data_IF_500792048693
#
_entry.id   IF_500792048693
#
_cell.length_a   1.000
_cell.length_b   1.000
_cell.length_c   1.000
_cell.angle_alpha   90.00
_cell.angle_beta   90.00
_cell.angle_gamma   90.00
#
_symmetry.space_group_name_H-M   'P 1'
#
loop_
_entity.id
_entity.type
_entity.pdbx_description
1 polymer ?
#
# COMPACT_ATOMS: atom_id res chain seq x y z
N UNK A 1 9.68 19.55 -1.05
CA UNK A 1 9.96 18.82 -2.06
C UNK A 1 11.07 17.36 -1.81
N UNK A 2 12.42 17.77 -1.26
CA UNK A 2 13.16 17.27 -1.41
C UNK A 2 13.43 15.72 -0.33
N UNK A 3 12.56 16.50 0.82
CA UNK A 3 11.96 15.27 1.79
C UNK A 3 11.42 14.40 1.60
N UNK A 4 10.83 14.58 1.22
CA UNK A 4 9.54 13.81 -0.10
C UNK A 4 9.97 12.49 -0.72
N UNK A 5 10.52 12.85 -1.79
CA UNK A 5 11.52 12.26 -2.63
C UNK A 5 12.48 11.17 -1.90
N UNK A 6 13.45 11.52 -0.76
CA UNK A 6 14.49 10.61 -0.36
C UNK A 6 13.02 9.54 0.01
N UNK A 7 12.37 10.11 0.93
CA UNK A 7 11.24 8.41 1.82
C UNK A 7 11.02 7.99 0.62
N UNK A 8 10.27 8.34 -0.79
CA UNK A 8 9.80 7.39 -1.71
C UNK A 8 11.08 6.84 -2.35
N UNK A 9 12.76 7.22 -2.52
CA UNK A 9 13.67 6.32 -2.63
C UNK A 9 14.02 5.08 -2.11
N UNK A 10 13.81 5.49 -0.74
CA UNK A 10 14.38 4.39 0.79
C UNK A 10 12.50 3.74 -0.34
N UNK A 11 11.57 3.75 -0.32
CA UNK A 11 10.50 2.68 -0.19
C UNK A 11 10.88 2.10 -1.34
N UNK A 12 11.57 2.88 -2.11
CA UNK A 12 11.35 1.84 -3.28
C UNK A 12 12.46 1.15 -3.65
N UNK A 13 13.34 1.73 -2.51
CA UNK A 13 15.03 0.59 -2.10
C UNK A 13 14.38 -1.07 -1.60
N UNK A 14 12.88 -0.69 -0.45
CA UNK A 14 12.64 -1.76 0.48
C UNK A 14 11.79 -2.63 -0.66
N UNK A 15 10.94 -2.21 -1.33
CA UNK A 15 10.01 -3.15 -2.32
C UNK A 15 11.03 -3.91 -3.39
N UNK A 16 11.71 -3.29 -4.31
CA UNK A 16 12.26 -3.66 -5.10
C UNK A 16 12.54 -5.53 -4.94
N UNK A 17 13.49 -5.16 -3.44
CA UNK A 17 13.99 -6.81 -3.31
C UNK A 17 12.96 -8.09 -2.87
N UNK A 18 11.45 -6.86 -2.51
CA UNK A 18 10.57 -7.75 -1.60
C UNK A 18 9.92 -8.49 -3.06
N UNK A 19 9.64 -7.59 -4.17
CA UNK A 19 9.18 -8.04 -5.39
C UNK A 19 9.91 -9.04 -6.48
N UNK A 20 11.39 -9.35 -6.29
CA UNK A 20 12.13 -9.82 -7.18
C UNK A 20 11.38 -11.08 -8.05
N UNK A 21 11.64 -10.98 -9.08
CA UNK A 21 10.41 -12.48 -9.98
C UNK A 21 9.46 -13.08 -9.30
N UNK A 22 8.59 -11.70 -9.00
CA UNK A 22 7.39 -12.62 -8.17
C UNK A 22 6.22 -11.79 -9.16
N UNK A 23 5.24 -12.33 -8.80
CA UNK A 23 3.79 -11.56 -9.69
C UNK A 23 3.17 -11.13 -8.11
N UNK A 24 3.02 -9.52 -8.76
CA UNK A 24 2.64 -8.50 -7.73
C UNK A 24 1.10 -8.06 -8.03
N UNK A 25 0.11 -7.95 -6.88
CA UNK A 25 -0.52 -7.07 -6.89
C UNK A 25 -0.77 -5.37 -6.35
N UNK A 26 -0.66 -4.38 -6.78
CA UNK A 26 -0.72 -3.36 -6.35
C UNK A 26 -2.84 -2.81 -6.39
N UNK A 27 -2.59 -2.47 -5.22
CA UNK A 27 -4.50 -1.79 -5.17
C UNK A 27 -4.27 -0.65 -4.83
N UNK A 28 -4.77 0.04 -5.45
CA UNK A 28 -5.10 1.84 -4.99
C UNK A 28 -3.70 2.13 -5.59
N UNK A 29 -3.58 1.97 -6.79
CA UNK A 29 -2.09 2.38 -7.39
C UNK A 29 -2.10 3.55 -7.84
N UNK A 30 -3.01 4.43 -7.70
CA UNK A 30 -3.07 5.94 -8.45
C UNK A 30 -2.86 6.26 -9.46
N UNK A 31 -1.61 6.54 -9.69
CA UNK A 31 -1.06 7.14 -10.83
C UNK A 31 -0.02 6.18 -11.43
N UNK A 32 -0.10 4.94 -11.07
CA UNK A 32 0.92 3.82 -11.05
C UNK A 32 2.15 4.35 -10.82
N UNK A 33 2.59 4.99 -9.54
CA UNK A 33 3.78 5.32 -9.39
C UNK A 33 4.94 3.81 -8.88
N UNK A 34 4.08 3.41 -7.98
CA UNK A 34 4.97 2.69 -7.22
C UNK A 34 5.35 1.23 -8.31
N UNK A 35 4.31 1.02 -9.09
CA UNK A 35 3.88 -0.04 -10.06
C UNK A 35 5.20 0.15 -11.05
N UNK A 36 5.08 1.44 -11.77
CA UNK A 36 6.45 1.50 -12.65
C UNK A 36 7.42 1.54 -12.26
N UNK A 37 8.07 2.01 -11.35
CA UNK A 37 9.33 1.90 -10.50
C UNK A 37 9.65 0.14 -10.04
N UNK A 38 9.06 -0.35 -10.25
CA UNK A 38 9.15 -2.03 -9.80
C UNK A 38 9.19 -3.22 -10.87
N UNK A 39 8.86 -2.60 -12.51
CA UNK A 39 8.91 -3.11 -13.55
C UNK A 39 10.15 -3.64 -13.56
N UNK A 40 11.42 -3.45 -13.18
CA UNK A 40 12.96 -4.37 -13.38
C UNK A 40 12.57 -5.67 -12.44
N UNK A 41 12.10 -5.38 -11.88
CA UNK A 41 12.30 -6.07 -10.17
C UNK A 41 11.43 -7.49 -10.58
N UNK A 42 9.93 -7.14 -10.73
CA UNK A 42 8.82 -7.93 -10.82
C UNK A 42 8.79 -8.85 -12.06
N UNK A 43 8.17 -9.94 -12.23
CA UNK A 43 7.93 -10.82 -13.43
C UNK A 43 6.45 -10.38 -14.27
N UNK A 44 5.70 -9.61 -13.03
CA UNK A 44 4.70 -9.19 -13.81
C UNK A 44 3.48 -8.33 -12.54
N UNK A 45 3.12 -7.63 -13.07
CA UNK A 45 2.54 -6.36 -12.47
C UNK A 45 1.20 -6.44 -12.54
N UNK A 46 -0.11 -6.63 -11.47
CA UNK A 46 -1.22 -6.09 -11.87
C UNK A 46 -1.80 -4.41 -10.89
N UNK A 47 -2.04 -3.55 -11.34
CA UNK A 47 -2.23 -2.38 -10.57
C UNK A 47 -3.43 -1.55 -11.33
N UNK A 48 -4.54 -1.85 -9.80
CA UNK A 48 -5.11 -1.40 -10.05
C UNK A 48 -5.76 -0.14 -8.93
N UNK A 49 -7.22 0.46 -9.64
CA UNK A 49 -7.26 1.89 -8.81
C UNK A 49 -8.64 1.71 -9.00
N UNK A 50 -9.65 2.24 -7.82
CA UNK A 50 -11.37 2.20 -7.98
C UNK A 50 -11.42 3.45 -9.05
N UNK A 51 -10.46 4.38 -9.17
CA UNK A 51 -10.73 5.60 -9.74
C UNK A 51 -10.20 5.38 -11.58
N UNK A 52 -11.42 5.40 -12.60
CA UNK A 52 -10.72 5.58 -14.14
C UNK A 52 -10.34 6.63 -14.63
N UNK A 53 -10.24 7.67 -13.95
CA UNK A 53 -9.41 8.58 -14.01
C UNK A 53 -7.64 8.32 -13.75
N UNK A 54 -7.23 8.08 -12.40
CA UNK A 54 -5.76 7.46 -12.22
C UNK A 54 -5.97 6.56 -13.30
N UNK A 55 -6.32 5.30 -13.37
CA UNK A 55 -5.64 4.55 -14.25
C UNK A 55 -5.59 4.99 -15.80
N UNK A 56 -6.53 6.05 -16.09
CA UNK A 56 -6.20 6.81 -17.56
C UNK A 56 -4.64 7.33 -16.93
N UNK A 57 -5.00 8.25 -16.45
CA UNK A 57 -3.33 8.70 -16.16
C UNK A 57 -2.22 7.35 -15.88
N UNK A 58 -2.59 6.88 -15.06
CA UNK A 58 -1.71 5.75 -15.07
C UNK A 58 -0.85 4.90 -16.17
N UNK A 59 -2.12 4.74 -17.59
CA UNK A 59 -1.60 4.06 -18.69
C UNK A 59 -0.73 5.21 -19.63
N UNK A 60 -0.56 6.28 -19.29
CA UNK A 60 0.16 6.94 -19.82
C UNK A 60 2.00 7.10 -19.69
N UNK A 61 2.08 6.60 -21.11
CA UNK A 61 3.24 6.41 -21.19
C UNK A 61 3.91 4.74 -20.45
N UNK A 62 3.09 4.19 -20.20
CA UNK A 62 3.23 2.56 -20.00
C UNK A 62 3.55 1.77 -21.50
N UNK A 63 4.36 1.25 -21.65
CA UNK A 63 4.18 0.37 -22.83
C UNK A 63 5.37 -1.47 -22.48
N UNK A 64 5.11 -1.28 -20.69
CA UNK A 64 5.36 -3.39 -20.86
C UNK A 64 4.51 -3.93 -21.01
N UNK A 65 4.62 -4.84 -21.13
CA UNK A 65 3.93 -6.00 -21.30
C UNK A 65 3.86 -6.88 -20.11
N UNK A 66 4.46 -6.50 -19.08
CA UNK A 66 4.77 -6.59 -17.67
C UNK A 66 3.88 -6.00 -16.91
N UNK A 67 3.54 -4.90 -17.08
CA UNK A 67 2.10 -4.07 -16.18
C UNK A 67 1.06 -3.66 -17.05
N UNK A 68 0.04 -4.19 -16.05
CA UNK A 68 -1.45 -4.11 -16.67
C UNK A 68 -1.96 -3.15 -15.21
N UNK A 69 -2.72 -2.00 -16.00
CA UNK A 69 -3.65 -1.00 -15.28
C UNK A 69 -4.87 -1.70 -15.76
N UNK A 70 -5.58 -1.87 -14.42
CA UNK A 70 -7.68 -1.91 -14.90
C UNK A 70 -7.83 -1.23 -13.55
N UNK A 71 -9.32 -0.90 -13.61
CA UNK A 71 -10.21 -0.16 -12.71
C UNK A 71 -10.62 -1.15 -11.76
N UNK A 72 -10.35 -1.36 -10.59
CA UNK A 72 -11.17 -2.52 -9.66
C UNK A 72 -11.06 -1.96 -8.45
N UNK A 73 -12.36 -2.95 -7.62
CA UNK A 73 -12.54 -2.11 -6.24
C UNK A 73 -11.71 -3.02 -5.51
N UNK A 74 -10.94 -2.69 -4.81
CA UNK A 74 -10.26 -3.30 -3.76
C UNK A 74 -10.99 -3.98 -2.33
N UNK A 75 -12.16 -4.19 -2.32
CA UNK A 75 -13.13 -4.92 -1.62
C UNK A 75 -13.91 -5.75 -2.09
N UNK A 76 -13.70 -6.05 -3.78
CA UNK A 76 -14.08 -7.08 -4.50
C UNK A 76 -12.83 -7.32 -5.59
N UNK A 77 -12.29 -8.14 -6.00
CA UNK A 77 -10.82 -8.22 -6.61
C UNK A 77 -11.34 -9.49 -7.43
N UNK A 78 -11.07 -9.47 -8.84
CA UNK A 78 -11.61 -10.23 -10.19
C UNK A 78 -10.62 -11.54 -9.87
N UNK A 79 -10.20 -11.71 -8.86
CA UNK A 79 -8.90 -12.82 -8.91
C UNK A 79 -9.20 -13.77 -7.94
N UNK A 80 -8.46 -14.78 -8.64
CA UNK A 80 -8.68 -16.51 -7.68
C UNK A 80 -8.29 -16.07 -6.58
N UNK A 81 -8.20 -17.24 -5.34
CA UNK A 81 -7.80 -17.01 -4.31
C UNK A 81 -6.16 -17.42 -4.69
N UNK A 82 -5.58 -16.91 -3.53
CA UNK A 82 -3.78 -17.19 -3.72
C UNK A 82 -3.34 -16.99 -5.25
N UNK A 83 -3.39 -16.17 -6.26
CA UNK A 83 -2.78 -15.49 -7.28
C UNK A 83 -1.78 -15.10 -7.09
N UNK A 84 -1.34 -13.97 -5.81
CA UNK A 84 -0.17 -13.25 -5.98
C UNK A 84 0.53 -13.61 -4.99
N UNK A 85 1.98 -13.36 -5.65
CA UNK A 85 3.24 -13.77 -4.29
C UNK A 85 3.14 -12.76 -3.82
N UNK A 86 3.19 -11.48 -3.48
CA UNK A 86 2.79 -9.96 -3.63
C UNK A 86 1.96 -9.08 -3.71
N UNK A 87 1.54 -8.61 -2.59
CA UNK A 87 -0.11 -7.76 -2.72
C UNK A 87 1.08 -6.20 -1.80
N UNK A 88 0.52 -5.32 -2.65
CA UNK A 88 0.91 -3.89 -2.04
C UNK A 88 -0.34 -2.95 -2.22
N UNK A 89 -0.49 -2.53 -1.09
CA UNK A 89 -1.76 -1.14 -0.13
C UNK A 89 -0.53 -0.06 0.10
N UNK A 90 -0.03 0.82 -1.02
CA UNK A 90 0.33 1.80 -0.48
C UNK A 90 -0.46 3.27 -0.09
N UNK A 91 -0.60 3.54 0.84
CA UNK A 91 -1.05 4.88 1.50
C UNK A 91 -2.65 5.06 0.93
N UNK A 92 -3.45 3.81 1.08
CA UNK A 92 -4.57 3.75 0.88
C UNK A 92 -5.30 3.30 2.19
N UNK A 93 -5.05 2.20 3.35
CA UNK A 93 -5.60 1.35 4.16
C UNK A 93 -6.21 2.69 5.33
N UNK A 94 -5.49 4.08 5.39
CA UNK A 94 -5.93 5.33 6.26
C UNK A 94 -6.79 6.21 5.75
N UNK A 95 -7.39 5.97 4.36
CA UNK A 95 -8.43 6.54 3.93
C UNK A 95 -9.65 5.64 3.48
N UNK A 96 -9.30 4.40 3.27
CA UNK A 96 -10.86 3.85 3.11
C UNK A 96 -11.99 3.98 4.21
N UNK A 97 -12.69 3.49 4.42
CA UNK A 97 -13.75 3.34 5.34
C UNK A 97 -14.09 2.15 6.33
N UNK A 98 -13.20 1.09 5.57
CA UNK A 98 -13.86 -0.33 5.87
C UNK A 98 -11.96 -0.73 5.90
N UNK A 99 -11.06 -0.62 6.38
CA UNK A 99 -9.66 -1.00 5.93
C UNK A 99 -9.51 -2.53 6.14
N UNK A 100 -10.33 -3.02 7.63
CA UNK A 100 -10.55 -4.64 8.09
C UNK A 100 -11.34 -5.61 6.65
N UNK A 101 -12.26 -4.87 6.03
CA UNK A 101 -12.18 -5.66 4.50
C UNK A 101 -11.32 -5.26 3.48
N UNK A 102 -10.97 -4.66 3.45
CA UNK A 102 -9.75 -4.17 2.47
C UNK A 102 -8.76 -5.65 2.78
N UNK A 103 -8.22 -5.30 3.97
CA UNK A 103 -7.23 -6.74 4.30
C UNK A 103 -8.02 -7.63 4.50
N UNK A 104 -9.08 -8.64 4.36
CA UNK A 104 -9.86 -9.85 4.56
C UNK A 104 -9.45 -10.40 2.78
N UNK A 105 -10.04 -9.44 1.84
CA UNK A 105 -9.75 -9.50 0.26
C UNK A 105 -8.78 -9.40 -0.27
N UNK A 106 -7.71 -8.48 0.54
CA UNK A 106 -5.90 -8.70 0.29
C UNK A 106 -5.41 -10.11 0.44
N UNK A 107 -5.76 -10.44 1.64
CA UNK A 107 -5.47 -11.73 2.45
C UNK A 107 -5.97 -13.09 0.93
N UNK A 108 -7.18 -12.84 1.10
CA UNK A 108 -7.92 -14.03 -0.38
C UNK A 108 -6.81 -14.06 -1.39
N UNK A 109 -6.71 -13.17 -2.34
CA UNK A 109 -5.94 -13.21 -3.33
C UNK A 109 -4.70 -13.34 -3.08
N UNK A 110 -3.77 -13.03 -1.68
CA UNK A 110 -2.42 -13.49 -1.32
C UNK A 110 -1.83 -15.00 -1.37
N UNK A 111 -0.96 -15.11 -1.84
CA UNK A 111 -0.63 -16.69 -1.81
C UNK A 111 -0.35 -17.15 -0.25
N UNK A 112 -0.15 -17.91 0.64
CA UNK A 112 -0.38 -18.30 2.05
C UNK A 112 0.99 -18.27 2.27
N UNK A 113 2.05 -18.55 1.59
CA UNK A 113 3.62 -17.86 1.58
C UNK A 113 4.25 -16.80 1.28
N UNK A 114 2.96 -15.88 0.82
CA UNK A 114 2.93 -14.82 -0.22
C UNK A 114 3.19 -13.49 1.04
N UNK A 115 3.31 -12.57 0.68
CA UNK A 115 3.98 -11.22 1.32
C UNK A 115 2.77 -9.76 1.12
N UNK A 116 1.93 -9.45 2.18
CA UNK A 116 1.92 -8.35 2.27
C UNK A 116 2.49 -7.14 2.21
N UNK A 117 2.92 -5.96 1.98
CA UNK A 117 3.40 -5.10 1.88
C UNK A 117 2.65 -3.78 1.81
N UNK A 118 2.55 -3.07 3.07
CA UNK A 118 1.19 -2.07 3.31
C UNK A 118 1.96 -0.66 3.90
N UNK A 119 2.46 -0.18 3.12
CA UNK A 119 3.05 1.03 3.66
C UNK A 119 2.06 2.38 3.79
N UNK A 120 1.95 3.10 4.75
CA UNK A 120 1.16 3.97 4.98
C UNK A 120 1.44 5.32 5.81
N UNK A 121 0.76 6.62 5.76
CA UNK A 121 1.26 7.98 6.32
C UNK A 121 0.70 7.76 7.79
N UNK A 122 1.40 7.59 8.66
CA UNK A 122 1.24 7.45 10.52
C UNK A 122 1.61 9.36 10.69
N UNK A 123 0.67 8.99 11.96
CA UNK A 123 1.24 10.83 12.83
C UNK A 123 2.11 10.14 13.86
N UNK A 124 3.24 10.89 14.19
CA UNK A 124 4.23 10.82 15.13
C UNK A 124 3.00 10.61 16.82
N UNK A 125 3.81 10.08 17.03
CA UNK A 125 3.17 10.18 18.70
C UNK A 125 3.91 11.07 19.31
N UNK A 126 2.91 11.84 19.99
CA UNK A 126 2.32 12.94 20.91
C UNK A 126 3.34 14.30 20.47
N UNK A 127 3.14 14.95 19.07
CA UNK A 127 2.91 16.22 18.21
C UNK A 127 1.87 17.03 18.15
N UNK A 128 1.91 18.16 18.91
CA UNK A 128 0.65 19.00 18.81
C UNK A 128 0.94 19.55 17.53
N UNK A 129 1.87 19.45 16.35
CA UNK A 129 1.64 19.58 15.13
C UNK A 129 0.91 18.79 13.95
N UNK A 130 1.13 17.58 14.97
CA UNK A 130 0.12 16.87 14.03
C UNK A 130 -1.66 16.67 14.19
N UNK A 131 -1.62 17.59 15.25
CA UNK A 131 -3.05 17.74 15.15
C UNK A 131 -4.15 18.88 14.64
N UNK A 132 -2.71 20.17 14.36
CA UNK A 132 -3.06 21.26 13.39
C UNK A 132 -2.90 20.73 11.65
N UNK A 133 -1.84 20.01 11.48
CA UNK A 133 -2.04 18.95 10.09
C UNK A 133 -2.83 18.39 10.06
N UNK A 134 -3.46 17.96 10.68
CA UNK A 134 -4.56 16.83 10.56
C UNK A 134 -5.89 17.71 10.66
N UNK A 135 -6.01 18.67 10.98
CA UNK A 135 -7.25 19.36 10.80
C UNK A 135 -7.10 20.59 9.72
N UNK A 136 -5.92 20.81 9.04
CA UNK A 136 -5.66 21.59 7.72
C UNK A 136 -6.04 20.08 6.50
N UNK A 137 -5.77 19.19 7.15
CA UNK A 137 -5.87 18.05 5.65
C UNK A 137 -7.55 17.72 5.76
N UNK A 138 -8.01 17.83 6.82
CA UNK A 138 -10.19 17.56 6.79
C UNK A 138 -10.26 18.64 6.55
N UNK A 139 -9.69 20.24 6.67
CA UNK A 139 -10.56 21.53 5.95
C UNK A 139 -10.25 21.18 4.24
N UNK A 140 -9.10 20.24 3.75
CA UNK A 140 -8.72 20.29 2.11
C UNK A 140 -9.50 19.31 1.97
N UNK A 141 -10.91 18.61 2.70
CA UNK A 141 -11.81 17.57 1.84
C UNK A 141 -11.15 16.30 1.64
N UNK A 142 -10.01 16.13 1.99
CA UNK A 142 -9.70 14.42 2.41
C UNK A 142 -10.05 14.03 3.67
N UNK A 143 -10.85 13.05 3.29
CA UNK A 143 -11.59 12.13 4.21
C UNK A 143 -10.47 10.91 4.84
N UNK A 144 -9.79 11.72 5.68
CA UNK A 144 -9.10 10.58 6.60
C UNK A 144 -10.17 9.88 7.63
N UNK A 145 -10.35 8.72 7.17
CA UNK A 145 -11.28 7.39 8.44
C UNK A 145 -10.25 7.24 9.16
N UNK A 146 -9.17 6.88 9.12
CA UNK A 146 -8.28 6.19 10.52
C UNK A 146 -6.82 7.17 10.41
N UNK A 147 -6.83 7.53 11.84
CA UNK A 147 -5.40 8.25 12.25
C UNK A 147 -4.83 7.35 13.31
N UNK A 148 -4.05 6.72 12.71
CA UNK A 148 -2.91 5.76 13.07
C UNK A 148 -1.22 6.53 13.81
N UNK A 149 -0.95 5.91 14.65
CA UNK A 149 0.27 6.09 15.44
C UNK A 149 0.99 5.01 14.66
N UNK A 150 2.42 5.00 13.95
CA UNK A 150 3.55 3.43 14.08
C UNK A 150 2.25 2.04 14.63
N UNK A 151 2.54 2.62 15.97
CA UNK A 151 2.59 1.27 17.20
C UNK A 151 0.83 1.05 17.03
N UNK A 152 -0.64 1.77 16.49
CA UNK A 152 -1.42 1.62 16.28
C UNK A 152 -1.42 0.63 15.37
N UNK A 153 -1.24 1.16 14.01
CA UNK A 153 -1.03 0.94 12.84
C UNK A 153 -0.71 -0.54 13.05
N UNK A 154 0.70 -0.67 13.12
CA UNK A 154 1.41 -2.19 13.29
C UNK A 154 -0.03 -2.96 14.05
N UNK A 155 -0.08 -2.71 15.18
CA UNK A 155 -1.35 -3.26 15.91
C UNK A 155 -2.55 -4.03 15.15
N UNK A 156 -3.06 -3.04 14.44
CA UNK A 156 -4.33 -2.68 13.39
C UNK A 156 -3.57 -4.36 12.66
N UNK A 157 -2.98 -3.82 12.08
CA UNK A 157 -2.42 -4.98 10.86
C UNK A 157 -2.36 -6.86 11.78
N UNK A 158 -1.57 -6.74 12.49
CA UNK A 158 -1.90 -7.74 13.72
C UNK A 158 -3.48 -8.36 13.85
N UNK A 159 -4.36 -7.69 14.33
CA UNK A 159 -5.57 -7.68 14.72
C UNK A 159 -6.12 -7.99 13.72
N UNK A 160 -5.85 -8.21 12.06
CA UNK A 160 -6.24 -8.65 10.99
C UNK A 160 -5.95 -9.58 10.25
N UNK A 161 -5.13 -10.24 10.75
CA UNK A 161 -4.64 -11.55 10.63
C UNK A 161 -3.03 -11.86 9.96
N UNK A 162 -2.80 -10.96 10.12
CA UNK A 162 -1.23 -10.68 9.69
C UNK A 162 -0.49 -10.38 10.62
N UNK A 163 1.11 -11.35 10.35
CA UNK A 163 1.82 -11.10 10.93
C UNK A 163 3.12 -10.38 10.53
N UNK A 164 3.32 -9.02 11.06
CA UNK A 164 4.66 -8.14 10.55
C UNK A 164 5.75 -8.96 10.73
N UNK A 165 6.35 -9.35 9.71
CA UNK A 165 7.93 -9.33 9.45
C UNK A 165 8.88 -8.91 9.89
N UNK A 166 8.57 -7.44 9.32
CA UNK A 166 9.55 -5.85 8.99
C UNK A 166 8.95 -4.88 8.78
N UNK A 167 8.95 -3.99 9.83
CA UNK A 167 8.71 -2.55 10.30
C UNK A 167 9.90 -1.36 9.64
N UNK A 168 9.89 -0.36 8.71
CA UNK A 168 10.62 0.35 8.94
C UNK A 168 9.67 2.33 9.20
N UNK A 169 10.03 2.77 10.02
CA UNK A 169 9.40 4.28 10.05
C UNK A 169 10.25 5.36 8.67
N UNK A 170 10.18 5.44 7.78
CA UNK A 170 10.25 6.67 6.77
C UNK A 170 10.33 7.68 7.09
N UNK A 171 11.10 8.56 7.49
CA UNK A 171 11.40 9.99 7.70
C UNK A 171 10.80 11.04 6.45
N UNK A 172 9.39 11.42 6.42
CA UNK A 172 8.70 12.59 6.00
C UNK A 172 8.71 13.47 6.31
N UNK A 173 7.55 14.59 5.76
CA UNK A 173 6.76 15.84 6.08
C UNK A 173 5.86 15.14 7.29
N UNK A 174 5.01 13.91 6.69
CA UNK A 174 4.46 12.94 7.45
C UNK A 174 5.08 11.82 7.48
N UNK A 175 5.38 11.08 8.57
CA UNK A 175 5.82 9.73 8.77
C UNK A 175 5.17 9.07 7.71
N UNK A 176 6.18 7.80 7.46
CA UNK A 176 5.39 6.47 6.26
C UNK A 176 5.93 5.29 7.10
N UNK A 177 5.14 4.55 7.49
CA UNK A 177 4.94 3.16 8.23
C UNK A 177 5.25 2.21 7.15
N UNK A 178 6.32 1.76 7.28
CA UNK A 178 6.37 0.61 6.02
C UNK A 178 6.17 -0.64 6.70
N UNK A 179 5.75 -1.78 6.23
CA UNK A 179 5.19 -3.12 6.58
C UNK A 179 5.32 -4.42 5.48
N UNK A 180 6.52 -5.14 6.48
CA UNK A 180 5.71 -6.68 5.48
C UNK A 180 5.30 -7.14 6.01
N UNK A 181 4.43 -8.38 5.91
CA UNK A 181 3.24 -8.86 6.80
C UNK A 181 3.24 -10.69 5.78
N UNK A 182 2.78 -11.45 6.47
CA UNK A 182 2.37 -12.41 6.29
C UNK A 182 0.98 -12.86 6.93
N UNK A 183 0.43 -14.04 5.69
CA UNK A 183 -0.72 -14.68 6.76
C UNK A 183 -0.23 -15.16 8.44
N UNK A 184 -0.92 -14.63 9.39
CA UNK A 184 -0.70 -15.22 10.42
C UNK A 184 -0.54 -16.76 10.24
N UNK A 185 -0.38 -17.87 10.54
CA UNK A 185 -0.25 -19.24 10.64
C UNK A 185 -1.10 -19.63 11.74
N UNK A 186 -2.74 -20.10 11.75
CA UNK A 186 -3.43 -20.82 12.15
C UNK A 186 -4.74 -20.03 11.97
N UNK A 187 -5.49 -20.41 11.66
CA UNK A 187 -7.29 -20.36 11.79
C UNK A 187 -7.55 -20.98 10.43
#
# INVERSE_FOLDING_TARGET
>A
MRKNAIAYDQLYALLRPAVWHKTVLEVATGTGQVAKHLLRSADHIEATDSSAAMIAQAKRGNFSSKLYFSVQDMFHLPYADQSFDVVIVSNALHIVPHPEKALTELRRVLKNDGMLIAPTFTHAENSHWGRLQALALKIAGFPLHSRWTSAAYLAFLQQNGLTVCKSVVLQNSIPLTYAECKKSKGE
#
